data_IF_203304360961
#
_entry.id   IF_203304360961
#
_cell.length_a   1.000
_cell.length_b   1.000
_cell.length_c   1.000
_cell.angle_alpha   90.00
_cell.angle_beta   90.00
_cell.angle_gamma   90.00
#
_symmetry.space_group_name_H-M   'P 1'
#
loop_
_entity.id
_entity.type
_entity.pdbx_description
1 polymer ?
#
# COMPACT_ATOMS: atom_id res chain seq x y z
N UNK A 1 9.01 -2.07 -18.73
CA UNK A 1 10.05 -1.90 -17.83
C UNK A 1 11.21 -3.10 -18.39
N UNK A 2 12.74 -2.68 -18.33
CA UNK A 2 13.73 -3.48 -18.93
C UNK A 2 13.94 -4.11 -17.54
N UNK A 3 14.61 -4.99 -17.98
CA UNK A 3 15.17 -6.18 -16.88
C UNK A 3 16.04 -5.88 -15.78
N UNK A 4 17.02 -4.64 -15.92
CA UNK A 4 17.38 -4.24 -14.57
C UNK A 4 16.37 -3.42 -13.95
N UNK A 5 15.36 -2.93 -14.71
CA UNK A 5 14.50 -1.93 -13.22
C UNK A 5 13.26 -2.75 -13.01
N UNK A 6 13.12 -3.69 -13.78
CA UNK A 6 12.09 -5.10 -13.13
C UNK A 6 12.96 -5.60 -12.06
N UNK A 7 14.43 -5.76 -12.06
CA UNK A 7 15.40 -6.48 -10.98
C UNK A 7 15.11 -5.41 -9.81
N UNK A 8 15.67 -4.47 -9.63
CA UNK A 8 15.29 -3.33 -8.84
C UNK A 8 13.82 -3.30 -7.99
N UNK A 9 12.85 -3.28 -9.13
CA UNK A 9 11.59 -2.72 -8.04
C UNK A 9 11.26 -4.37 -7.47
N UNK A 10 11.17 -5.27 -7.80
CA UNK A 10 10.94 -6.76 -7.34
C UNK A 10 11.99 -6.61 -5.86
N UNK A 11 13.08 -6.14 -6.07
CA UNK A 11 14.15 -6.26 -5.03
C UNK A 11 13.49 -5.21 -3.62
N UNK A 12 12.98 -4.07 -3.96
CA UNK A 12 12.70 -3.32 -3.67
C UNK A 12 11.22 -3.51 -3.07
N UNK A 13 10.27 -4.15 -3.51
CA UNK A 13 8.70 -4.34 -2.87
C UNK A 13 9.41 -5.79 -2.30
N UNK A 14 10.26 -6.73 -1.83
CA UNK A 14 10.84 -7.76 -0.72
C UNK A 14 11.11 -6.83 0.05
N UNK A 15 12.09 -6.22 -0.07
CA UNK A 15 13.02 -5.07 0.98
C UNK A 15 11.82 -4.78 1.99
N UNK A 16 10.99 -3.59 1.21
CA UNK A 16 10.28 -2.64 2.04
C UNK A 16 9.15 -3.67 2.96
N UNK A 17 8.92 -4.74 2.02
CA UNK A 17 7.80 -6.05 2.23
C UNK A 17 7.81 -6.55 3.61
N UNK A 18 9.21 -6.64 3.70
CA UNK A 18 9.92 -7.36 5.09
C UNK A 18 9.74 -6.55 6.38
N UNK A 19 10.49 -5.42 5.64
CA UNK A 19 10.83 -4.10 6.96
C UNK A 19 9.08 -4.00 6.98
N UNK A 20 8.47 -3.75 6.76
CA UNK A 20 6.69 -3.26 7.02
C UNK A 20 5.65 -4.42 7.67
N UNK A 21 6.26 -6.16 7.40
CA UNK A 21 5.60 -7.18 8.29
C UNK A 21 6.63 -6.82 8.92
N UNK A 22 7.67 -6.67 9.51
CA UNK A 22 7.94 -6.87 11.08
C UNK A 22 7.54 -5.75 11.74
N UNK A 23 7.81 -4.33 11.34
CA UNK A 23 7.85 -3.27 12.29
C UNK A 23 6.46 -3.14 12.54
N UNK A 24 5.55 -3.18 11.94
CA UNK A 24 3.94 -3.41 11.97
C UNK A 24 3.25 -4.64 12.89
N UNK A 25 4.44 -5.61 13.33
CA UNK A 25 4.02 -6.91 14.04
C UNK A 25 3.35 -7.25 13.29
N UNK A 26 2.85 -7.39 11.64
CA UNK A 26 2.01 -8.61 10.90
C UNK A 26 1.92 -9.84 10.74
N UNK A 27 1.28 -10.91 10.74
CA UNK A 27 1.33 -11.93 10.25
C UNK A 27 1.06 -12.98 8.90
N UNK A 28 1.27 -11.57 8.10
CA UNK A 28 1.38 -11.59 6.54
C UNK A 28 1.38 -10.77 5.56
N UNK A 29 1.38 -10.50 4.48
CA UNK A 29 1.71 -9.20 3.63
C UNK A 29 0.73 -9.76 2.39
N UNK A 30 -0.22 -8.65 1.90
CA UNK A 30 -0.78 -8.55 0.56
C UNK A 30 -0.06 -7.85 -0.28
N UNK A 31 0.53 -8.34 -1.07
CA UNK A 31 1.08 -8.24 -2.27
C UNK A 31 0.36 -7.70 -3.99
N UNK A 32 0.26 -6.27 -4.09
CA UNK A 32 -0.69 -6.43 -5.63
C UNK A 32 -0.16 -5.31 -6.31
N UNK A 33 -0.14 -6.11 -7.70
CA UNK A 33 -0.05 -4.85 -8.88
C UNK A 33 -1.25 -5.16 -9.88
N UNK A 34 -1.64 -3.70 -9.86
CA UNK A 34 -2.80 -3.62 -10.92
C UNK A 34 -2.37 -2.98 -12.39
N UNK A 35 -1.88 -3.85 -13.65
CA UNK A 35 -1.05 -3.52 -14.54
C UNK A 35 -2.08 -3.47 -15.54
N UNK A 36 -2.62 -1.96 -15.96
CA UNK A 36 -3.19 -1.53 -16.64
C UNK A 36 -4.84 -1.65 -16.09
N UNK A 37 -5.65 -0.59 -17.45
CA UNK A 37 -6.78 -0.11 -17.00
C UNK A 37 -8.16 -1.16 -17.02
N UNK A 38 -7.81 -2.37 -17.33
CA UNK A 38 -8.52 -3.77 -17.31
C UNK A 38 -8.16 -4.92 -16.19
N UNK A 39 -6.99 -4.31 -15.15
CA UNK A 39 -6.46 -4.86 -13.67
C UNK A 39 -7.53 -3.87 -13.10
N UNK A 40 -7.86 -2.69 -13.01
CA UNK A 40 -8.18 -1.53 -12.08
C UNK A 40 -6.92 -0.71 -11.79
N UNK A 41 -6.29 -0.29 -12.35
CA UNK A 41 -5.38 0.69 -12.60
C UNK A 41 -5.88 2.36 -12.66
N UNK A 42 -5.71 2.96 -11.40
CA UNK A 42 -6.19 4.00 -11.76
C UNK A 42 -5.00 4.98 -12.13
N UNK A 43 -3.67 5.30 -11.55
CA UNK A 43 -3.03 6.12 -12.01
C UNK A 43 -1.83 5.59 -13.12
N UNK A 44 -1.43 6.04 -13.79
CA UNK A 44 -0.57 5.21 -15.09
C UNK A 44 0.94 5.32 -14.68
N UNK A 45 0.89 4.73 -13.93
CA UNK A 45 2.51 4.63 -13.38
C UNK A 45 2.87 3.10 -12.57
N UNK A 46 3.79 2.33 -13.16
CA UNK A 46 3.51 1.24 -12.37
C UNK A 46 3.76 1.37 -10.76
N UNK A 47 3.49 0.83 -9.70
CA UNK A 47 3.22 0.76 -8.72
C UNK A 47 2.80 -0.86 -7.81
N UNK A 48 3.01 -0.95 -6.44
CA UNK A 48 2.55 -1.92 -5.88
C UNK A 48 2.21 -1.88 -4.50
N UNK A 49 1.22 -2.14 -4.07
CA UNK A 49 0.64 -2.40 -2.92
C UNK A 49 1.12 -3.41 -2.03
N UNK A 50 1.62 -2.78 -0.97
CA UNK A 50 2.11 -3.47 0.26
C UNK A 50 1.30 -3.53 1.48
N UNK A 51 0.18 -4.27 1.81
CA UNK A 51 -0.40 -4.10 3.29
C UNK A 51 -0.09 -5.12 4.14
N UNK A 52 0.34 -4.98 5.53
CA UNK A 52 0.81 -5.99 6.52
C UNK A 52 -0.72 -6.04 6.68
N UNK A 53 -0.82 -7.99 6.73
CA UNK A 53 -1.80 -8.47 7.22
C UNK A 53 -1.78 -9.09 8.66
N UNK A 54 -3.03 -9.04 9.48
CA UNK A 54 -2.74 -9.60 10.90
C UNK A 54 -4.07 -10.83 11.20
N UNK A 55 -3.48 -11.67 11.84
CA UNK A 55 -5.05 -12.85 11.75
C UNK A 55 -5.60 -12.20 13.24
N UNK A 56 -5.54 -11.45 13.54
CA UNK A 56 -6.23 -10.76 14.85
C UNK A 56 -6.23 -9.45 14.65
N UNK A 57 -7.09 -8.90 14.59
CA UNK A 57 -7.72 -7.02 14.73
C UNK A 57 -7.32 -6.71 13.16
N UNK A 58 -6.74 -7.48 12.19
CA UNK A 58 -7.17 -7.05 11.10
C UNK A 58 -8.49 -6.52 10.39
N UNK A 59 -8.50 -5.21 9.91
CA UNK A 59 -10.17 -5.06 8.96
C UNK A 59 -10.53 -6.53 7.95
N UNK A 60 -9.48 -7.21 7.86
CA UNK A 60 -10.40 -8.25 6.99
C UNK A 60 -9.71 -9.44 7.69
N UNK A 61 -9.65 -9.55 8.76
CA UNK A 61 -9.63 -10.49 9.43
C UNK A 61 -9.97 -12.33 9.67
N UNK A 62 -10.06 -13.11 9.92
CA UNK A 62 -10.88 -14.36 9.90
C UNK A 62 -11.40 -15.01 8.34
N UNK A 63 -13.09 -14.77 8.44
CA UNK A 63 -13.34 -15.52 7.23
C UNK A 63 -13.37 -14.50 6.09
N UNK A 64 -13.04 -13.30 6.59
CA UNK A 64 -13.34 -11.94 5.80
C UNK A 64 -11.97 -11.45 4.81
N UNK A 65 -11.00 -12.73 4.90
CA UNK A 65 -9.46 -12.04 4.38
C UNK A 65 -9.87 -11.93 3.31
N UNK A 66 -10.80 -12.70 1.93
CA UNK A 66 -10.27 -12.07 0.95
C UNK A 66 -11.05 -11.06 -0.11
N UNK A 67 -12.16 -10.15 1.28
CA UNK A 67 -12.82 -9.32 1.50
C UNK A 67 -11.13 -7.92 0.93
N UNK A 68 -10.23 -7.75 1.08
CA UNK A 68 -9.10 -7.40 0.40
C UNK A 68 -9.33 -6.95 -0.71
N UNK A 69 -9.52 -7.72 -1.79
CA UNK A 69 -9.41 -7.53 -3.25
C UNK A 69 -10.54 -6.68 -3.43
N UNK A 70 -11.55 -6.85 -3.64
CA UNK A 70 -12.53 -5.84 -3.90
C UNK A 70 -12.51 -4.29 -3.21
N UNK A 71 -12.20 -4.86 -1.93
CA UNK A 71 -11.81 -3.26 -1.14
C UNK A 71 -10.90 -2.19 -1.77
N UNK A 72 -9.53 -3.31 -1.96
CA UNK A 72 -8.60 -2.29 -3.29
C UNK A 72 -8.82 -1.97 -4.68
N UNK A 73 -9.80 -2.88 -5.34
CA UNK A 73 -10.63 -2.52 -6.40
C UNK A 73 -11.27 -1.12 -6.30
N UNK A 74 -12.10 -1.20 -5.26
CA UNK A 74 -13.10 0.01 -4.83
C UNK A 74 -12.11 1.19 -4.59
N UNK A 75 -10.42 1.21 -3.92
CA UNK A 75 -9.81 2.56 -3.16
C UNK A 75 -9.78 3.13 -4.74
N UNK A 76 -8.79 2.20 -5.59
CA UNK A 76 -8.71 2.16 -7.22
C UNK A 76 -9.75 3.28 -7.68
N UNK A 77 -10.57 2.80 -7.94
CA UNK A 77 -11.86 3.36 -8.67
C UNK A 77 -12.23 4.56 -8.53
N UNK A 78 -12.23 5.09 -7.12
CA UNK A 78 -12.58 6.12 -6.57
C UNK A 78 -11.28 7.63 -6.74
N UNK A 79 -10.05 6.96 -7.00
CA UNK A 79 -8.71 7.79 -6.17
C UNK A 79 -8.91 8.96 -7.55
N UNK A 80 -9.20 8.66 -8.84
CA UNK A 80 -9.07 9.86 -9.78
C UNK A 80 -9.94 11.04 -9.50
N UNK A 81 -11.25 10.58 -8.53
CA UNK A 81 -12.22 11.87 -8.10
C UNK A 81 -11.89 12.58 -6.82
N UNK A 82 -11.24 11.65 -5.85
CA UNK A 82 -10.63 11.56 -4.98
C UNK A 82 -9.47 12.84 -4.93
N UNK A 83 -8.10 12.63 -5.68
CA UNK A 83 -7.24 13.41 -6.19
C UNK A 83 -7.44 14.97 -6.82
N UNK A 84 -8.66 14.93 -7.21
CA UNK A 84 -9.46 15.93 -7.55
C UNK A 84 -10.47 16.84 -6.49
N UNK A 85 -10.91 16.86 -5.50
CA UNK A 85 -11.41 16.86 -4.65
C UNK A 85 -10.78 18.01 -4.13
N UNK A 86 -10.98 19.28 -3.41
CA UNK A 86 -10.59 19.72 -1.84
C UNK A 86 -11.59 19.90 -0.88
N UNK A 87 -11.14 19.21 -0.04
CA UNK A 87 -9.98 18.82 0.12
C UNK A 87 -9.85 17.52 -0.42
N UNK A 88 -8.14 17.72 -0.88
CA UNK A 88 -8.00 16.24 -1.14
C UNK A 88 -8.62 15.27 -0.17
N UNK A 89 -9.12 13.86 -0.55
CA UNK A 89 -9.55 12.80 -0.55
C UNK A 89 -8.78 11.68 -0.25
N UNK A 90 -8.20 11.12 0.02
CA UNK A 90 -7.99 9.44 0.47
C UNK A 90 -8.76 8.46 0.89
N UNK A 91 -8.75 7.29 0.06
CA UNK A 91 -9.73 6.47 0.36
C UNK A 91 -9.86 6.10 2.23
N UNK A 92 -10.91 6.46 2.67
CA UNK A 92 -11.28 6.75 4.14
C UNK A 92 -12.66 6.18 4.16
N UNK A 93 -12.50 5.15 4.77
CA UNK A 93 -13.71 4.37 5.37
C UNK A 93 -14.06 5.66 6.22
N UNK A 94 -15.26 5.71 6.78
CA UNK A 94 -15.91 7.43 7.21
C UNK A 94 -15.51 7.54 8.64
N UNK A 95 -14.50 6.41 8.95
CA UNK A 95 -14.14 7.01 10.15
C UNK A 95 -12.41 6.88 10.20
N UNK A 96 -11.98 6.72 9.07
CA UNK A 96 -10.38 6.95 8.76
C UNK A 96 -10.54 8.41 8.06
N UNK A 97 -9.71 9.24 8.93
CA UNK A 97 -8.99 10.49 8.67
C UNK A 97 -8.17 10.68 7.30
N UNK A 98 -8.43 11.23 6.20
CA UNK A 98 -6.90 11.63 5.79
C UNK A 98 -5.41 12.01 6.52
N UNK A 99 -4.47 11.61 6.51
CA UNK A 99 -3.53 12.27 7.63
C UNK A 99 -2.65 13.19 6.98
N UNK A 100 -2.50 13.65 7.91
CA UNK A 100 -1.48 15.13 7.36
C UNK A 100 -0.28 14.86 6.76
N UNK A 101 0.05 15.76 6.08
CA UNK A 101 1.72 15.41 5.27
C UNK A 101 2.68 15.30 6.93
N UNK A 102 2.59 16.37 7.66
CA UNK A 102 3.03 15.88 9.36
C UNK A 102 3.36 14.33 9.40
N UNK A 103 1.91 13.56 9.56
CA UNK A 103 2.42 12.46 10.30
C UNK A 103 2.49 11.80 9.23
N UNK A 104 2.31 11.77 8.03
CA UNK A 104 3.23 10.99 6.56
C UNK A 104 4.88 10.86 6.49
N UNK A 105 5.21 12.59 7.30
CA UNK A 105 6.41 12.25 7.00
C UNK A 105 7.25 11.72 8.39
N UNK A 106 6.70 11.92 9.43
CA UNK A 106 6.91 10.95 10.79
C UNK A 106 7.06 9.81 10.62
N UNK A 107 6.46 9.15 9.97
CA UNK A 107 6.22 8.10 9.67
C UNK A 107 7.28 6.99 8.92
N UNK A 108 7.36 7.83 7.41
CA UNK A 108 8.64 7.59 6.37
C UNK A 108 10.06 7.68 7.04
N UNK A 109 10.24 8.67 8.53
CA UNK A 109 11.34 8.89 9.12
C UNK A 109 11.96 7.78 10.26
N UNK A 110 10.74 7.21 10.56
CA UNK A 110 10.77 6.30 12.00
C UNK A 110 10.29 5.13 10.75
N UNK A 111 10.23 4.90 9.34
CA UNK A 111 10.52 3.26 8.81
C UNK A 111 11.59 3.82 8.10
N UNK A 112 12.21 4.91 7.72
CA UNK A 112 13.71 4.60 7.24
C UNK A 112 14.79 3.97 7.98
N UNK A 113 14.13 4.29 9.59
CA UNK A 113 15.36 3.61 10.48
C UNK A 113 15.44 2.17 10.39
N UNK A 114 14.47 1.32 9.68
CA UNK A 114 14.76 0.33 9.70
C UNK A 114 15.44 -0.38 8.24
N UNK A 115 15.73 0.27 7.56
CA UNK A 115 16.77 -0.28 6.83
C UNK A 115 18.12 -0.13 6.77
N UNK A 116 18.47 -1.46 6.47
CA UNK A 116 20.11 -1.26 6.61
C UNK A 116 20.61 -0.37 5.29
N UNK A 117 22.17 0.14 5.75
CA UNK A 117 22.69 0.37 5.19
C UNK A 117 23.58 0.59 3.97
N UNK A 118 23.19 -0.37 3.90
CA UNK A 118 23.77 -1.26 2.76
C UNK A 118 23.15 -1.04 1.50
N UNK A 119 23.54 -0.18 0.37
CA UNK A 119 23.49 0.55 -1.05
C UNK A 119 24.55 1.00 -1.24
#
# INVERSE_FOLDING_TARGET
>A
MAQPELNSLMRAVQRVGSVVERVYGADGLTVACQDGAAAGQSVPHVHFHLLPRKLAGDRFSGEENDKIYPALEKAEAGLRDDIRSEPLRVDADESRRPRTMKEMEEEANWLRGFFPDDL
#
